data_IF_174388173894
#
_entry.id   IF_174388173894
#
_cell.length_a   1.000
_cell.length_b   1.000
_cell.length_c   1.000
_cell.angle_alpha   90.00
_cell.angle_beta   90.00
_cell.angle_gamma   90.00
#
_symmetry.space_group_name_H-M   'P 1'
#
loop_
_entity.id
_entity.type
_entity.pdbx_description
1 polymer ?
#
# COMPACT_ATOMS: atom_id res chain seq x y z
N UNK A 1 -8.33 9.28 2.89
CA UNK A 1 -7.72 10.11 2.22
C UNK A 1 -6.54 10.10 3.12
N UNK A 2 -6.62 11.21 3.39
CA UNK A 2 -5.58 12.26 4.52
C UNK A 2 -4.68 10.97 4.47
N UNK A 3 -4.68 10.34 5.57
CA UNK A 3 -3.68 9.29 5.80
C UNK A 3 -2.57 9.04 4.85
N UNK A 4 -3.49 7.84 3.81
CA UNK A 4 -2.77 7.45 2.65
C UNK A 4 -1.72 8.41 1.90
N UNK A 5 -2.30 9.36 1.50
CA UNK A 5 -1.83 10.72 0.98
C UNK A 5 -0.26 11.36 2.20
N UNK A 6 -0.39 10.80 3.34
CA UNK A 6 0.30 11.93 4.32
C UNK A 6 1.38 10.53 4.27
N UNK A 7 1.32 8.67 4.12
CA UNK A 7 2.32 8.09 4.31
C UNK A 7 3.19 8.06 2.74
N UNK A 8 2.03 8.56 1.75
CA UNK A 8 2.82 8.66 0.54
C UNK A 8 4.00 9.83 0.51
N UNK A 9 3.47 11.16 1.08
CA UNK A 9 4.33 12.05 1.45
C UNK A 9 5.73 12.03 2.05
N UNK A 10 5.33 11.38 3.28
CA UNK A 10 6.48 10.58 3.89
C UNK A 10 7.37 9.09 3.46
N UNK A 11 6.98 8.53 2.59
CA UNK A 11 7.70 7.72 1.70
C UNK A 11 8.34 8.50 1.16
N UNK A 12 8.23 9.37 0.00
CA UNK A 12 8.60 10.34 -0.56
C UNK A 12 9.96 11.10 0.14
N UNK A 13 9.73 11.87 1.23
CA UNK A 13 10.54 12.58 1.64
C UNK A 13 11.26 11.81 2.86
N UNK A 14 11.48 10.40 3.26
CA UNK A 14 12.33 9.57 3.76
C UNK A 14 11.92 9.93 5.00
N UNK A 15 11.00 9.85 5.36
CA UNK A 15 10.52 9.68 6.82
C UNK A 15 10.56 8.22 7.58
N UNK A 16 11.81 8.32 8.67
CA UNK A 16 12.05 6.82 8.90
C UNK A 16 10.81 6.40 9.90
N UNK A 17 10.29 7.39 10.51
CA UNK A 17 9.16 7.06 11.34
C UNK A 17 8.69 8.05 11.29
N UNK A 18 6.97 7.54 11.82
CA UNK A 18 5.64 8.46 12.62
C UNK A 18 4.77 7.95 13.46
N UNK A 19 4.52 8.59 14.23
CA UNK A 19 3.48 7.70 15.49
C UNK A 19 2.14 8.47 15.30
N UNK A 20 0.59 7.27 15.33
CA UNK A 20 -0.62 8.03 14.73
C UNK A 20 -0.75 8.20 16.82
N UNK A 21 -1.49 9.22 17.16
CA UNK A 21 -1.63 9.79 17.95
C UNK A 21 -3.24 9.08 18.61
N UNK A 22 -3.93 8.62 17.54
CA UNK A 22 -5.23 7.96 17.70
C UNK A 22 -5.50 6.85 17.31
N UNK A 23 -6.36 5.97 18.16
CA UNK A 23 -6.90 4.22 18.20
C UNK A 23 -8.03 4.36 17.45
N UNK A 24 -9.03 4.93 17.30
CA UNK A 24 -9.99 4.96 17.21
C UNK A 24 -10.31 5.62 15.48
N UNK A 25 -9.43 5.53 15.05
CA UNK A 25 -9.31 6.05 13.45
C UNK A 25 -9.29 4.77 12.47
N UNK A 26 -10.63 4.07 12.49
CA UNK A 26 -10.62 3.36 11.60
C UNK A 26 -10.33 2.98 9.94
N UNK A 27 -10.84 4.54 9.66
CA UNK A 27 -10.01 4.61 7.81
C UNK A 27 -8.27 4.60 8.21
N UNK A 28 -8.11 5.42 9.13
CA UNK A 28 -6.86 5.61 8.69
C UNK A 28 -5.91 4.08 9.35
N UNK A 29 -6.15 3.10 10.19
CA UNK A 29 -5.95 2.37 10.38
C UNK A 29 -5.79 1.17 8.76
N UNK A 30 -7.05 1.56 8.75
CA UNK A 30 -7.25 1.17 7.14
C UNK A 30 -6.56 1.61 5.74
N UNK A 31 -6.20 3.09 6.31
CA UNK A 31 -4.30 3.37 5.06
C UNK A 31 -3.41 2.91 4.99
N UNK A 32 -3.09 2.86 6.68
CA UNK A 32 -1.35 2.03 7.07
C UNK A 32 -1.27 0.66 6.65
N UNK A 33 -2.60 -0.25 6.86
CA UNK A 33 -3.29 -1.86 6.17
C UNK A 33 -2.50 -1.68 4.74
N UNK A 34 -3.16 -0.88 3.85
CA UNK A 34 -3.32 -0.53 2.42
C UNK A 34 -1.83 -0.39 2.35
N UNK A 35 -0.72 0.08 3.20
CA UNK A 35 0.53 0.17 2.62
C UNK A 35 1.52 -0.91 3.06
N UNK A 36 1.30 -1.48 4.11
CA UNK A 36 1.83 -2.94 5.22
C UNK A 36 1.10 -4.08 4.98
N UNK A 37 -0.15 -4.23 4.37
CA UNK A 37 -0.76 -5.39 4.74
C UNK A 37 -2.26 -5.09 3.81
N UNK A 38 -1.71 -5.11 2.64
CA UNK A 38 -3.19 -4.71 1.87
C UNK A 38 -3.54 -6.27 1.64
N UNK A 39 -2.95 -7.54 1.39
CA UNK A 39 -3.74 -8.30 1.20
C UNK A 39 -4.22 -9.49 2.60
N UNK A 40 -3.65 -8.66 3.52
CA UNK A 40 -3.93 -9.87 4.55
C UNK A 40 -3.12 -10.48 4.74
N UNK A 41 -2.07 -11.24 4.25
CA UNK A 41 -0.76 -11.80 4.12
C UNK A 41 0.46 -11.12 4.66
N UNK A 42 0.36 -10.07 4.48
CA UNK A 42 1.94 -9.13 5.11
C UNK A 42 2.56 -8.85 3.68
N UNK A 43 1.77 -8.35 2.49
CA UNK A 43 2.02 -7.68 1.39
C UNK A 43 1.99 -6.44 1.83
N UNK A 44 2.95 -5.63 1.42
CA UNK A 44 3.09 -4.20 1.75
C UNK A 44 3.33 -2.96 0.31
N UNK A 45 3.24 -1.84 0.37
CA UNK A 45 3.48 -1.11 -0.52
C UNK A 45 4.98 -1.31 -1.54
N UNK A 46 6.24 -1.84 -0.64
CA UNK A 46 6.86 -1.79 -1.51
C UNK A 46 8.58 -1.23 -0.86
N UNK A 47 9.49 -1.35 -0.95
CA UNK A 47 10.41 -0.48 -0.30
C UNK A 47 11.53 0.62 -0.87
N UNK A 48 10.93 0.36 -2.23
CA UNK A 48 12.16 1.26 -3.35
C UNK A 48 10.94 1.88 -3.89
N UNK A 49 11.13 3.17 -3.64
CA UNK A 49 10.51 4.37 -4.86
C UNK A 49 10.33 4.93 -6.03
N UNK A 50 9.21 4.24 -6.85
CA UNK A 50 9.79 5.16 -7.88
C UNK A 50 9.05 6.42 -8.48
N UNK A 51 9.80 6.77 -9.68
CA UNK A 51 9.11 8.57 -10.22
C UNK A 51 7.69 7.95 -10.51
N UNK A 52 6.67 9.23 -9.89
CA UNK A 52 5.20 8.80 -9.98
C UNK A 52 5.13 10.57 -9.54
N UNK A 53 4.11 11.03 -10.86
CA UNK A 53 3.91 12.35 -10.98
C UNK A 53 1.93 12.46 -11.45
N UNK A 54 1.41 13.56 -10.70
CA UNK A 54 -0.14 13.59 -11.62
C UNK A 54 -0.33 15.13 -11.89
N UNK A 55 -1.23 15.12 -12.36
CA UNK A 55 -1.37 16.43 -13.00
C UNK A 55 -2.11 17.60 -12.36
N UNK A 56 -2.63 16.92 -11.65
CA UNK A 56 -3.65 17.76 -10.37
C UNK A 56 -3.99 17.33 -9.11
N UNK A 57 -2.81 17.42 -8.25
CA UNK A 57 -2.30 16.63 -6.65
C UNK A 57 -3.92 17.16 -5.87
N UNK A 58 -4.72 18.44 -6.10
CA UNK A 58 -5.59 18.56 -5.27
C UNK A 58 -7.27 17.81 -5.44
N UNK A 59 -6.84 17.12 -6.67
CA UNK A 59 -8.10 16.68 -6.90
C UNK A 59 -7.57 15.16 -7.03
N UNK A 60 -6.18 14.53 -6.80
CA UNK A 60 -5.80 13.22 -7.30
C UNK A 60 -4.60 13.41 -6.82
N UNK A 61 -3.73 12.35 -5.70
CA UNK A 61 -2.49 12.05 -5.78
C UNK A 61 -2.03 10.91 -5.80
N UNK A 62 -0.86 9.83 -6.35
CA UNK A 62 -0.35 9.05 -6.94
C UNK A 62 1.17 8.83 -5.96
N UNK A 63 1.37 7.64 -5.90
CA UNK A 63 2.53 7.05 -5.44
C UNK A 63 2.85 5.95 -5.53
N UNK A 64 4.09 5.55 -6.08
CA UNK A 64 4.29 3.84 -6.90
C UNK A 64 5.76 3.73 -6.26
N UNK A 65 5.48 2.24 -5.75
CA UNK A 65 6.87 1.58 -5.69
C UNK A 65 7.24 0.22 -6.01
N UNK A 66 8.48 -0.12 -5.78
CA UNK A 66 8.79 -1.85 -6.32
C UNK A 66 9.65 -2.29 -5.07
N UNK A 67 9.83 -3.41 -5.07
CA UNK A 67 10.66 -4.01 -4.37
C UNK A 67 12.00 -4.36 -4.76
N UNK A 68 13.02 -3.34 -4.39
CA UNK A 68 14.47 -3.57 -4.33
C UNK A 68 14.58 -2.73 -5.55
N UNK A 69 15.15 -3.01 -6.29
CA UNK A 69 15.19 -3.53 -7.75
C UNK A 69 14.68 -3.98 -9.19
N UNK A 70 13.59 -4.57 -8.44
CA UNK A 70 12.48 -5.83 -9.42
C UNK A 70 11.74 -5.01 -9.74
N UNK A 71 11.21 -4.42 -11.13
CA UNK A 71 10.71 -3.93 -11.77
C UNK A 71 9.46 -4.83 -12.31
N UNK A 72 9.20 -6.26 -12.19
CA UNK A 72 8.57 -6.79 -12.60
C UNK A 72 7.63 -6.89 -11.41
N UNK A 73 7.30 -6.69 -10.74
CA UNK A 73 5.75 -5.90 -9.90
C UNK A 73 5.78 -4.49 -9.53
N UNK A 74 5.16 -3.71 -9.80
CA UNK A 74 5.16 -2.39 -9.15
C UNK A 74 3.68 -2.12 -8.55
N UNK A 75 3.72 -1.83 -7.31
CA UNK A 75 2.37 -0.69 -6.46
C UNK A 75 2.03 0.28 -6.39
N UNK A 76 0.94 0.95 -6.59
CA UNK A 76 0.91 2.24 -6.74
C UNK A 76 -0.65 2.71 -6.15
N UNK A 77 -0.24 2.85 -5.17
CA UNK A 77 -1.75 4.23 -4.16
C UNK A 77 -1.92 5.20 -5.23
N UNK A 78 -3.01 5.25 -5.84
CA UNK A 78 -3.63 6.69 -6.47
C UNK A 78 -5.29 6.88 -5.25
N UNK A 79 -5.20 8.20 -5.59
CA UNK A 79 -6.38 8.91 -4.55
C UNK A 79 -7.65 9.63 -5.37
N UNK A 80 -8.34 9.37 -5.22
CA UNK A 80 -9.63 10.15 -5.40
C UNK A 80 -10.11 11.16 -4.52
N UNK A 81 -9.83 12.60 -4.45
CA UNK A 81 -10.18 13.25 -3.12
C UNK A 81 -10.62 14.10 -3.18
N UNK A 82 -11.67 14.20 -4.40
CA UNK A 82 -12.95 14.47 -5.03
C UNK A 82 -13.95 14.32 -3.46
N UNK A 83 -15.05 15.09 -3.77
CA UNK A 83 -16.03 14.74 -2.56
C UNK A 83 -17.08 14.12 -3.27
N UNK A 84 -17.68 14.39 -4.45
CA UNK A 84 -19.25 13.69 -5.46
C UNK A 84 -19.01 13.21 -6.24
N UNK A 85 -17.61 13.47 -6.85
CA UNK A 85 -17.38 13.20 -8.70
C UNK A 85 -16.29 11.82 -9.21
N UNK A 86 -17.21 10.96 -9.35
CA UNK A 86 -16.10 9.85 -9.62
C UNK A 86 -14.46 10.55 -10.36
N UNK A 87 -13.76 9.92 -10.47
CA UNK A 87 -12.36 10.04 -11.35
C UNK A 87 -11.61 9.09 -12.11
N UNK A 88 -11.80 8.82 -13.20
CA UNK A 88 -11.05 8.21 -14.42
C UNK A 88 -9.76 8.59 -14.17
N UNK A 89 -8.65 7.85 -13.65
CA UNK A 89 -7.31 7.84 -13.54
C UNK A 89 -7.03 7.22 -14.85
N UNK A 90 -6.09 8.31 -15.83
CA UNK A 90 -5.36 7.13 -17.06
C UNK A 90 -3.60 7.54 -16.60
N UNK A 91 -3.35 6.03 -16.66
CA UNK A 91 -1.53 6.30 -15.99
C UNK A 91 -0.92 5.40 -16.76
N UNK A 92 0.13 6.48 -17.40
CA UNK A 92 1.10 5.64 -18.60
C UNK A 92 2.27 4.61 -17.31
N UNK A 93 2.81 3.61 -17.34
CA UNK A 93 3.33 3.13 -17.06
C UNK A 93 4.92 2.84 -17.68
N UNK A 94 6.09 2.84 -17.35
CA UNK A 94 7.10 2.91 -18.06
C UNK A 94 7.67 1.51 -18.40
N UNK A 95 7.01 0.71 -18.60
CA UNK A 95 7.03 -0.83 -18.77
C UNK A 95 5.73 -1.53 -19.45
N UNK A 96 5.57 -2.25 -20.12
CA UNK A 96 4.35 -3.24 -20.42
C UNK A 96 4.21 -4.10 -19.27
N UNK A 97 3.18 -3.93 -19.03
CA UNK A 97 2.48 -4.72 -17.27
C UNK A 97 1.25 -5.42 -18.50
N UNK A 98 0.86 -6.97 -18.07
CA UNK A 98 -0.53 -7.84 -18.12
C UNK A 98 -1.91 -7.92 -17.12
N UNK A 99 -0.84 -7.82 -16.13
CA UNK A 99 -1.79 -8.02 -14.72
C UNK A 99 -2.18 -6.85 -14.00
N UNK A 100 -2.92 -6.93 -13.46
CA UNK A 100 -3.16 -5.88 -12.59
C UNK A 100 -4.77 -6.11 -11.23
N UNK A 101 -4.14 -6.22 -9.97
CA UNK A 101 -5.19 -6.29 -9.01
C UNK A 101 -5.37 -5.29 -8.29
N UNK A 102 -6.61 -5.15 -8.14
CA UNK A 102 -7.02 -3.87 -7.21
C UNK A 102 -7.40 -4.18 -5.71
N UNK A 103 -6.82 -3.47 -4.70
CA UNK A 103 -7.27 -3.20 -3.54
C UNK A 103 -7.87 -1.95 -3.16
N UNK A 104 -8.74 -1.69 -2.17
CA UNK A 104 -9.26 -0.28 -1.68
C UNK A 104 -9.98 0.16 -0.67
N UNK A 105 -10.15 1.29 -0.28
CA UNK A 105 -11.48 1.77 0.67
C UNK A 105 -12.17 2.68 0.08
N UNK A 106 -13.09 3.09 0.37
CA UNK A 106 -14.21 3.82 -0.28
C UNK A 106 -14.29 4.58 1.28
N UNK A 107 -15.39 5.28 0.58
CA UNK A 107 -16.50 6.25 1.92
C UNK A 107 -17.14 5.54 2.35
N UNK A 108 -17.43 4.25 1.98
CA UNK A 108 -18.77 3.90 2.90
C UNK A 108 -17.89 2.43 3.76
N UNK A 109 -16.86 2.41 3.54
CA UNK A 109 -16.32 1.10 4.67
C UNK A 109 -14.57 1.46 4.67
N UNK A 110 -14.53 1.29 5.93
CA UNK A 110 -12.88 1.29 6.13
C UNK A 110 -12.14 -0.12 6.25
N UNK A 111 -13.36 -1.34 6.09
CA UNK A 111 -12.33 -2.37 5.62
C UNK A 111 -11.91 -2.42 3.95
N UNK A 112 -10.48 -2.70 4.14
CA UNK A 112 -9.67 -2.65 2.61
C UNK A 112 -10.69 -4.17 2.00
N UNK A 113 -10.86 -3.90 0.71
CA UNK A 113 -11.77 -4.87 -0.22
C UNK A 113 -10.74 -4.90 -1.23
N UNK A 114 -10.51 -6.81 -1.53
CA UNK A 114 -10.28 -7.15 -3.03
C UNK A 114 -11.47 -6.69 -4.02
N UNK A 115 -10.77 -6.01 -4.72
CA UNK A 115 -11.74 -5.61 -5.80
C UNK A 115 -11.67 -6.32 -7.23
N UNK A 116 -10.23 -7.05 -7.65
CA UNK A 116 -9.97 -7.71 -8.35
C UNK A 116 -11.07 -8.69 -9.54
N UNK A 117 -11.68 -9.10 -8.96
CA UNK A 117 -12.59 -10.30 -9.52
C UNK A 117 -14.13 -9.33 -9.87
N UNK A 118 -14.28 -8.69 -9.41
CA UNK A 118 -15.69 -7.71 -9.72
C UNK A 118 -15.57 -6.37 -10.10
N UNK A 119 -14.05 -5.92 -10.58
CA UNK A 119 -13.65 -4.94 -10.66
C UNK A 119 -13.80 -4.65 -12.74
N UNK A 120 -15.02 -3.88 -13.33
CA UNK A 120 -14.71 -3.50 -14.74
C UNK A 120 -13.99 -2.33 -14.59
N UNK A 121 -13.95 -1.37 -13.70
CA UNK A 121 -13.27 0.16 -13.44
C UNK A 121 -11.56 -0.32 -13.70
N UNK A 122 -11.26 -1.08 -13.66
CA UNK A 122 -9.70 -1.60 -14.69
C UNK A 122 -9.54 -1.86 -15.51
N UNK A 123 -8.72 -1.60 -16.95
CA UNK A 123 -8.39 -1.32 -17.95
C UNK A 123 -6.91 -1.66 -18.06
N UNK A 124 -6.27 -2.28 -18.03
CA UNK A 124 -4.89 -2.21 -18.39
C UNK A 124 -4.24 -2.82 -20.20
N UNK A 125 -3.76 -2.13 -20.72
CA UNK A 125 -3.62 -2.27 -22.28
C UNK A 125 -2.19 -2.08 -22.22
N UNK A 126 -0.92 -2.91 -21.98
CA UNK A 126 0.42 -3.01 -22.63
C UNK A 126 0.85 -1.69 -21.48
N UNK A 127 1.29 -0.49 -21.46
CA UNK A 127 1.78 0.35 -20.86
C UNK A 127 0.92 1.33 -20.38
N UNK A 128 -0.46 1.36 -20.45
CA UNK A 128 -1.24 1.93 -20.51
C UNK A 128 -2.62 1.27 -19.51
N UNK A 129 -2.63 1.90 -18.17
CA UNK A 129 -3.75 1.66 -17.35
C UNK A 129 -5.18 2.27 -17.13
N UNK A 130 -6.40 2.27 -17.26
CA UNK A 130 -7.24 3.48 -16.89
C UNK A 130 -7.68 2.41 -15.90
N UNK A 131 -8.40 3.16 -14.77
CA UNK A 131 -8.81 2.97 -13.25
C UNK A 131 -10.03 4.05 -12.97
N UNK A 132 -11.26 3.50 -12.91
CA UNK A 132 -12.14 4.50 -12.79
C UNK A 132 -12.69 4.45 -11.24
N UNK A 133 -12.40 5.80 -10.53
CA UNK A 133 -12.53 5.57 -8.77
C UNK A 133 -13.66 6.31 -8.12
N UNK A 134 -14.59 5.60 -7.41
CA UNK A 134 -15.89 6.36 -6.65
C UNK A 134 -14.71 7.95 -6.22
N UNK A 135 -15.70 8.85 -5.52
CA UNK A 135 -15.55 9.25 -5.03
C UNK A 135 -14.56 9.13 -3.51
N UNK A 136 -13.58 10.29 -3.00
CA UNK A 136 -12.93 9.78 -1.59
C UNK A 136 -12.83 8.26 -1.78
N UNK A 137 -12.12 7.84 -2.95
CA UNK A 137 -11.24 6.39 -2.58
C UNK A 137 -10.19 7.07 -2.73
N UNK A 138 -9.32 5.38 -1.93
CA UNK A 138 -8.17 4.67 -1.71
C UNK A 138 -7.64 3.96 -2.97
N UNK A 139 -7.24 3.84 -3.83
CA UNK A 139 -7.18 2.72 -4.57
C UNK A 139 -5.09 2.94 -4.61
N UNK A 140 -5.14 0.92 -4.10
CA UNK A 140 -3.75 0.56 -4.49
C UNK A 140 -3.94 -0.70 -5.41
N UNK A 141 -3.37 -0.78 -6.49
CA UNK A 141 -3.42 -1.39 -7.39
C UNK A 141 -1.33 -2.63 -7.60
N UNK A 142 -1.70 -3.59 -7.45
CA UNK A 142 -0.34 -4.16 -7.42
C UNK A 142 -0.61 -4.91 -9.34
N UNK A 143 0.77 -4.28 -9.82
CA UNK A 143 0.66 -4.09 -11.57
C UNK A 143 1.77 -5.29 -11.75
N UNK A 144 1.63 -6.72 -12.33
CA UNK A 144 3.03 -7.25 -12.42
C UNK A 144 2.58 -7.60 -14.21
N UNK A 145 3.92 -7.94 -14.98
CA UNK A 145 4.21 -8.16 -15.95
C UNK A 145 3.94 -9.79 -16.48
N UNK A 146 3.63 -10.79 -15.69
CA UNK A 146 3.34 -12.06 -15.71
C UNK A 146 2.50 -12.06 -14.46
N UNK A 147 2.11 -13.57 -14.66
CA UNK A 147 1.38 -13.94 -13.11
C UNK A 147 1.55 -14.29 -12.65
N UNK A 148 3.22 -15.21 -12.71
CA UNK A 148 3.85 -15.39 -11.84
C UNK A 148 4.79 -14.56 -10.84
N UNK A 149 4.60 -13.77 -11.78
CA UNK A 149 5.55 -12.33 -10.61
C UNK A 149 4.46 -11.91 -9.41
N UNK A 150 3.21 -11.84 -9.58
CA UNK A 150 2.50 -11.89 -9.24
C UNK A 150 2.14 -12.59 -7.66
N UNK A 151 1.83 -13.75 -8.24
CA UNK A 151 1.88 -15.19 -7.39
C UNK A 151 2.66 -15.50 -6.76
N UNK A 152 4.25 -14.78 -7.06
CA UNK A 152 5.24 -15.11 -6.32
C UNK A 152 5.34 -13.86 -4.95
N UNK A 153 5.19 -12.75 -5.21
CA UNK A 153 4.79 -12.01 -4.60
C UNK A 153 4.03 -12.33 -3.07
N UNK A 154 2.93 -12.77 -3.39
CA UNK A 154 1.95 -12.95 -2.46
C UNK A 154 2.26 -14.27 -1.72
N UNK A 155 3.32 -14.84 -2.32
CA UNK A 155 3.85 -16.61 -1.45
C UNK A 155 5.10 -16.24 -0.69
N UNK A 156 5.91 -14.80 -1.17
CA UNK A 156 6.93 -14.55 0.13
C UNK A 156 6.27 -13.86 1.09
N UNK A 157 5.48 -13.18 0.81
CA UNK A 157 4.78 -12.14 1.94
C UNK A 157 4.08 -13.49 3.00
N UNK A 158 3.20 -14.81 2.63
CA UNK A 158 2.78 -15.50 3.47
C UNK A 158 4.17 -16.27 3.98
N UNK A 159 4.71 -16.51 3.48
CA UNK A 159 6.56 -17.13 3.95
C UNK A 159 7.29 -16.73 5.43
N UNK A 160 6.87 -15.30 4.90
CA UNK A 160 7.66 -14.21 6.18
C UNK A 160 6.85 -14.07 7.25
N UNK A 161 5.32 -14.49 7.31
CA UNK A 161 4.25 -14.57 8.58
C UNK A 161 4.73 -16.21 8.72
N UNK A 162 5.22 -17.06 8.32
CA UNK A 162 5.44 -18.58 8.71
C UNK A 162 6.31 -19.12 8.93
N UNK A 163 7.87 -18.08 8.87
CA UNK A 163 8.76 -18.16 9.30
C UNK A 163 8.53 -18.02 10.13
N UNK A 164 9.12 -19.16 11.73
CA UNK A 164 9.27 -19.29 12.84
C UNK A 164 10.61 -18.71 13.10
N UNK A 165 10.72 -17.23 13.52
CA UNK A 165 11.66 -16.54 14.17
C UNK A 165 12.20 -17.72 15.15
N UNK A 166 13.16 -18.62 15.17
CA UNK A 166 14.06 -19.01 16.13
C UNK A 166 14.92 -17.92 16.77
N UNK A 167 14.20 -17.06 17.25
CA UNK A 167 14.78 -16.30 18.17
C UNK A 167 14.83 -16.78 19.46
N UNK A 168 15.86 -17.20 20.07
CA UNK A 168 16.67 -17.71 21.49
C UNK A 168 16.54 -16.75 22.02
N UNK A 169 16.03 -15.82 22.54
CA UNK A 169 15.91 -14.80 23.31
C UNK A 169 14.89 -15.67 24.50
N UNK A 170 15.52 -15.68 25.89
CA UNK A 170 15.15 -16.13 27.07
C UNK A 170 14.14 -15.32 27.69
N UNK A 171 12.67 -15.46 27.47
CA UNK A 171 11.75 -15.10 28.02
C UNK A 171 11.94 -14.69 29.39
N UNK A 172 12.33 -13.81 29.96
CA UNK A 172 11.95 -13.29 31.27
C UNK A 172 10.39 -13.02 31.74
N UNK A 173 9.54 -13.92 31.86
CA UNK A 173 8.67 -13.84 32.81
C UNK A 173 8.49 -13.30 34.25
N UNK A 174 8.12 -11.77 34.01
CA UNK A 174 7.76 -10.72 35.21
C UNK A 174 6.41 -11.10 35.44
N UNK A 175 5.85 -11.61 36.33
CA UNK A 175 4.26 -12.06 36.69
C UNK A 175 4.40 -10.62 37.66
N UNK A 176 3.62 -9.49 36.92
CA UNK A 176 3.55 -8.06 37.79
C UNK A 176 1.81 -7.94 37.51
N UNK A 177 0.62 -8.11 38.08
CA UNK A 177 -0.73 -8.19 38.23
C UNK A 177 -1.38 -6.47 38.15
N UNK A 178 -2.21 -6.53 37.37
CA UNK A 178 -3.64 -5.72 37.26
C UNK A 178 -3.16 -4.38 36.42
N UNK A 179 -4.22 -4.50 35.42
CA UNK A 179 -4.67 -3.43 34.48
C UNK A 179 -4.11 -3.79 33.45
N UNK A 180 -5.24 -3.76 32.78
CA UNK A 180 -5.40 -3.85 31.21
C UNK A 180 -4.52 -2.90 30.56
N UNK A 181 -3.46 -2.68 30.25
CA UNK A 181 -2.86 -2.05 29.09
C UNK A 181 -2.73 -3.05 27.40
N UNK A 182 -3.90 -2.07 26.93
CA UNK A 182 -3.55 -2.33 25.63
C UNK A 182 -1.92 -1.75 25.08
N UNK A 183 -1.81 -2.66 24.51
CA UNK A 183 -0.38 -3.18 23.82
C UNK A 183 -0.20 -1.93 22.66
N UNK A 184 0.04 -0.96 22.23
CA UNK A 184 -0.20 -0.11 21.10
C UNK A 184 0.93 -0.76 20.33
N UNK A 185 0.34 -1.46 18.85
CA UNK A 185 1.23 -2.17 17.59
C UNK A 185 1.71 -0.89 17.23
N UNK A 186 3.13 -0.97 17.27
CA UNK A 186 3.84 -0.07 16.74
C UNK A 186 4.71 -0.43 15.36
N UNK A 187 3.65 0.02 14.32
CA UNK A 187 3.34 -0.31 12.82
C UNK A 187 4.88 0.85 12.64
N UNK A 188 5.30 -0.21 12.23
CA UNK A 188 6.84 0.54 11.42
C UNK A 188 6.77 0.03 10.04
N UNK A 189 6.76 1.75 9.18
CA UNK A 189 7.21 1.09 7.94
C UNK A 189 8.42 1.87 7.80
N UNK A 190 9.37 1.34 7.16
CA UNK A 190 10.95 1.26 6.67
C UNK A 190 10.64 1.54 4.97
N UNK A 191 10.88 2.58 4.67
CA UNK A 191 11.42 3.18 3.57
C UNK A 191 12.91 3.42 2.78
N UNK A 192 12.94 2.83 2.07
CA UNK A 192 14.54 3.42 1.56
C UNK A 192 14.57 3.63 0.36
N UNK A 193 15.19 4.93 0.65
CA UNK A 193 15.22 5.90 -0.92
C UNK A 193 16.84 5.58 -1.49
N UNK A 194 17.06 4.89 -2.43
CA UNK A 194 18.15 4.91 -3.15
C UNK A 194 18.29 6.44 -4.15
N UNK A 195 19.66 6.72 -3.35
CA UNK A 195 20.03 8.43 -3.98
C UNK A 195 20.34 7.83 -5.17
N UNK A 196 20.09 8.34 -6.11
CA UNK A 196 20.73 8.40 -7.58
C UNK A 196 21.91 9.71 -7.10
N UNK A 197 23.10 8.68 -7.48
CA UNK A 197 24.29 9.90 -7.49
C UNK A 197 24.64 9.82 -8.61
N UNK A 198 24.77 11.26 -9.57
CA UNK A 198 25.39 11.63 -10.71
C UNK A 198 26.18 12.30 -10.53
#
# INVERSE_FOLDING_TARGET
IMEADTLGIFAQNGVYAANLFTMDAQYQLAAINLYTNYDGSGSGFGDTLVSCTTDDIETSTAYAAINGDNEDVITLVVTNKAFDDKTTANIELGNEYKYAHLYGINSMSAQLFDMTDSNPDVTLNGSSLTLEMEPRTVSLLVIAKDKEALDTREAVSSAAEKGEGKSSLPLILGIVGGAAALVAAIVFAVFRIKKNQH
#
